data_IF_284844488768
#
_entry.id   IF_284844488768
#
_cell.length_a   1.000
_cell.length_b   1.000
_cell.length_c   1.000
_cell.angle_alpha   90.00
_cell.angle_beta   90.00
_cell.angle_gamma   90.00
#
_symmetry.space_group_name_H-M   'P 1'
#
loop_
_entity.id
_entity.type
_entity.pdbx_description
1 polymer ?
#
# COMPACT_ATOMS: atom_id res chain seq x y z
N UNK A 1 2.18 12.00 -20.93
CA UNK A 1 1.91 10.66 -20.17
C UNK A 1 1.14 9.66 -20.15
N UNK A 2 0.69 9.52 -21.24
CA UNK A 2 -0.38 7.91 -21.43
C UNK A 2 0.35 6.84 -21.14
N UNK A 3 -0.31 5.78 -20.39
CA UNK A 3 0.22 4.54 -20.50
C UNK A 3 1.34 4.14 -19.37
N UNK A 4 1.38 5.01 -18.06
CA UNK A 4 2.33 4.91 -17.03
C UNK A 4 1.70 5.20 -15.87
N UNK A 5 1.77 3.76 -15.29
CA UNK A 5 1.29 3.41 -14.34
C UNK A 5 2.34 3.90 -12.76
N UNK A 6 2.01 4.53 -11.55
CA UNK A 6 2.38 4.41 -10.56
C UNK A 6 1.88 3.33 -9.13
N UNK A 7 3.08 2.53 -9.05
CA UNK A 7 2.93 1.12 -8.35
C UNK A 7 3.10 1.48 -7.05
N UNK A 8 2.13 1.53 -5.58
CA UNK A 8 2.64 1.57 -4.63
C UNK A 8 2.57 0.13 -3.83
N UNK A 9 3.76 -0.40 -3.14
CA UNK A 9 4.09 -1.61 -2.49
C UNK A 9 3.04 -1.41 -0.99
N UNK A 10 2.73 -2.54 -0.69
CA UNK A 10 2.12 -2.08 0.75
C UNK A 10 3.07 -2.75 1.81
N UNK A 11 2.82 -2.28 3.05
CA UNK A 11 4.19 -2.32 3.83
C UNK A 11 3.89 -1.66 5.54
N UNK A 12 2.69 -1.69 5.78
CA UNK A 12 2.37 -0.87 7.30
C UNK A 12 2.92 0.05 7.51
N UNK A 13 3.32 0.42 8.00
CA UNK A 13 4.18 1.71 8.50
C UNK A 13 5.23 2.43 8.12
N UNK A 14 5.98 1.03 7.14
CA UNK A 14 7.03 1.26 6.50
C UNK A 14 6.83 2.00 5.20
N UNK A 15 5.68 2.07 5.09
CA UNK A 15 4.46 2.71 3.76
C UNK A 15 4.69 4.27 4.54
N UNK A 16 5.26 5.17 4.83
CA UNK A 16 5.79 5.85 5.61
C UNK A 16 6.41 6.90 4.80
N UNK A 17 7.67 5.88 4.15
CA UNK A 17 8.69 5.77 2.70
C UNK A 17 8.09 6.61 1.70
N UNK A 18 7.18 5.85 1.28
CA UNK A 18 6.19 5.79 0.00
C UNK A 18 5.17 7.56 0.29
N UNK A 19 4.80 7.61 1.68
CA UNK A 19 4.24 9.13 2.07
C UNK A 19 5.31 10.23 1.25
N UNK A 20 6.55 9.82 1.87
CA UNK A 20 7.37 11.11 1.78
C UNK A 20 8.47 11.68 0.15
N UNK A 21 8.25 10.03 -1.08
CA UNK A 21 8.15 10.03 -2.08
C UNK A 21 6.84 10.94 -2.95
N UNK A 22 5.71 10.53 -2.64
CA UNK A 22 4.80 11.30 -3.13
C UNK A 22 4.69 12.55 -3.08
N UNK A 23 4.84 13.07 -1.24
CA UNK A 23 4.76 14.70 -1.19
C UNK A 23 5.92 15.55 -2.13
N UNK A 24 7.30 14.82 -1.91
CA UNK A 24 7.97 15.16 -3.52
C UNK A 24 7.55 15.26 -4.28
N UNK A 25 6.52 14.41 -5.22
CA UNK A 25 5.88 14.87 -6.49
C UNK A 25 4.73 15.41 -6.63
N UNK A 26 3.85 15.47 -5.39
CA UNK A 26 2.98 16.46 -5.37
C UNK A 26 3.49 18.03 -4.97
N UNK A 27 4.85 18.32 -4.54
CA UNK A 27 5.54 19.72 -4.84
C UNK A 27 6.05 19.75 -5.98
N UNK A 28 6.37 19.07 -6.52
CA UNK A 28 6.92 19.41 -8.26
C UNK A 28 5.59 19.04 -9.41
N UNK A 29 4.40 19.04 -8.89
CA UNK A 29 2.99 18.93 -9.78
C UNK A 29 3.37 17.50 -10.85
N UNK A 30 3.74 16.68 -10.10
CA UNK A 30 4.09 15.19 -10.76
C UNK A 30 2.67 14.32 -10.45
N UNK A 31 2.07 14.29 -11.15
CA UNK A 31 0.58 13.07 -10.86
C UNK A 31 0.47 12.78 -12.18
N UNK A 32 0.36 11.00 -11.54
CA UNK A 32 0.37 9.95 -12.44
C UNK A 32 -1.04 9.57 -12.89
N UNK A 33 -1.47 9.35 -14.55
CA UNK A 33 -3.05 9.00 -14.78
C UNK A 33 -3.07 7.95 -13.73
N UNK A 34 -2.73 6.59 -13.72
CA UNK A 34 -2.93 5.96 -13.21
C UNK A 34 -2.34 5.23 -11.79
N UNK A 35 -2.45 4.83 -10.54
CA UNK A 35 -1.94 4.82 -9.43
C UNK A 35 -2.74 3.37 -9.32
N UNK A 36 -1.80 2.57 -8.97
CA UNK A 36 -2.42 1.20 -7.88
C UNK A 36 -1.45 0.89 -7.07
N UNK A 37 -2.30 0.16 -5.42
CA UNK A 37 -1.59 0.57 -4.57
C UNK A 37 -2.48 -0.64 -3.81
N UNK A 38 -1.75 -1.44 -2.52
CA UNK A 38 -2.27 -2.28 -1.21
C UNK A 38 -2.17 -1.84 -0.08
N UNK A 39 -2.96 -1.97 0.68
CA UNK A 39 -2.44 -1.71 2.20
C UNK A 39 -2.36 -0.43 2.38
N UNK A 40 -1.06 -0.19 2.96
CA UNK A 40 -0.71 1.18 3.05
C UNK A 40 -0.56 2.09 1.69
N UNK A 41 0.34 1.09 0.69
CA UNK A 41 0.13 1.55 -0.83
C UNK A 41 -1.26 2.19 -1.22
N UNK A 42 -2.13 1.17 -0.79
CA UNK A 42 -3.70 2.04 -1.06
C UNK A 42 -4.10 3.39 -0.14
N UNK A 43 -3.55 3.49 1.30
CA UNK A 43 -3.61 4.59 2.14
C UNK A 43 -3.01 5.97 1.27
N UNK A 44 -1.57 5.42 1.12
CA UNK A 44 -1.12 6.71 0.25
C UNK A 44 -1.73 6.51 -1.24
N UNK A 45 -2.28 6.24 -2.17
CA UNK A 45 -2.35 6.48 -3.24
C UNK A 45 -3.74 7.17 -3.10
N UNK A 46 -4.82 7.08 -2.08
CA UNK A 46 -5.99 8.09 -1.76
C UNK A 46 -5.33 9.07 -1.46
N UNK A 47 -4.60 9.51 -0.81
CA UNK A 47 -4.23 10.96 -0.16
C UNK A 47 -3.36 11.60 -0.97
N UNK A 48 -2.50 10.92 -2.36
CA UNK A 48 -2.04 11.50 -3.60
C UNK A 48 -3.17 11.78 -4.67
N UNK A 49 -4.14 10.55 -4.83
CA UNK A 49 -5.21 10.99 -5.58
C UNK A 49 -6.09 12.09 -5.09
N UNK A 50 -6.59 12.74 -4.15
CA UNK A 50 -7.44 13.87 -3.61
C UNK A 50 -6.21 15.18 -3.03
N UNK A 51 -5.28 15.16 -3.85
CA UNK A 51 -4.05 15.94 -3.58
C UNK A 51 -3.85 16.42 -2.27
N UNK A 52 -3.77 15.63 -1.36
CA UNK A 52 -3.34 16.07 0.00
C UNK A 52 -2.27 15.83 0.94
N UNK A 53 -1.09 16.78 0.45
CA UNK A 53 -0.10 16.39 0.36
C UNK A 53 -0.05 16.39 2.06
N UNK A 54 1.12 16.02 2.69
CA UNK A 54 1.75 15.74 4.04
C UNK A 54 0.17 14.67 4.71
N UNK A 55 -0.74 14.77 4.29
CA UNK A 55 -1.92 13.76 4.86
C UNK A 55 -1.20 12.69 5.60
N UNK A 56 -0.97 11.65 4.54
CA UNK A 56 -0.53 10.39 5.22
C UNK A 56 0.65 10.28 6.29
N UNK A 57 1.68 11.16 6.14
CA UNK A 57 2.81 11.58 7.15
C UNK A 57 2.17 12.12 8.73
N UNK A 58 0.99 13.13 8.31
CA UNK A 58 0.23 13.65 9.83
C UNK A 58 -0.28 12.04 9.78
N UNK A 59 -1.35 11.45 9.51
CA UNK A 59 -1.76 9.95 9.69
C UNK A 59 -1.20 9.33 10.84
N UNK A 60 -0.01 8.76 9.88
CA UNK A 60 1.28 7.92 10.16
C UNK A 60 1.92 8.04 11.07
N UNK A 61 2.54 9.52 11.37
CA UNK A 61 3.51 9.87 12.50
C UNK A 61 2.90 10.55 14.19
N UNK A 62 2.03 11.34 13.12
CA UNK A 62 1.55 12.32 14.59
C UNK A 62 0.90 11.37 15.44
N UNK A 63 0.12 10.31 14.77
CA UNK A 63 -0.99 9.08 15.84
C UNK A 63 -0.29 7.73 15.83
N UNK A 64 1.07 8.02 15.57
CA UNK A 64 2.16 6.44 16.05
C UNK A 64 2.00 5.74 17.71
N UNK A 65 1.44 6.84 18.10
CA UNK A 65 1.86 7.18 19.90
C UNK A 65 0.35 6.74 20.22
N UNK A 66 -0.91 7.43 19.30
CA UNK A 66 -2.42 7.62 19.71
C UNK A 66 -2.92 6.28 20.21
N UNK A 67 -2.96 5.51 21.42
CA UNK A 67 -3.68 4.18 21.84
C UNK A 67 -4.87 3.87 20.86
N UNK A 68 -5.67 4.76 20.04
CA UNK A 68 -7.03 4.33 19.44
C UNK A 68 -6.07 3.69 18.16
N UNK A 69 -4.86 4.07 17.96
CA UNK A 69 -4.83 4.19 16.46
C UNK A 69 -3.57 2.38 16.47
N UNK A 70 -3.22 2.52 17.74
CA UNK A 70 -2.11 1.30 17.46
C UNK A 70 -2.04 0.88 19.11
N UNK A 71 -2.92 -0.52 19.62
CA UNK A 71 -2.86 -0.93 21.00
C UNK A 71 -3.46 -2.39 21.06
N UNK A 72 -2.37 -3.26 22.12
CA UNK A 72 -2.78 -4.40 22.27
C UNK A 72 -4.06 -4.07 22.97
N UNK A 73 -4.94 -2.90 23.45
CA UNK A 73 -6.50 -2.95 23.84
C UNK A 73 -6.89 -2.59 22.99
N UNK A 74 -6.43 -2.75 21.90
CA UNK A 74 -7.57 -2.97 20.90
C UNK A 74 -7.88 -4.09 20.20
N UNK A 75 -6.59 -4.77 20.36
CA UNK A 75 -6.61 -6.32 19.87
C UNK A 75 -7.14 -7.02 20.92
N UNK A 76 -7.58 -6.76 22.77
CA UNK A 76 -8.23 -7.70 22.96
C UNK A 76 -9.68 -7.17 22.78
N UNK A 77 -10.04 -5.65 22.60
CA UNK A 77 -11.76 -5.22 22.45
C UNK A 77 -12.13 -5.56 20.85
N UNK A 78 -11.35 -5.57 19.89
CA UNK A 78 -11.65 -5.85 18.23
C UNK A 78 -11.21 -6.52 17.81
N UNK A 79 -9.77 -7.66 18.47
CA UNK A 79 -9.39 -8.39 17.41
C UNK A 79 -8.75 -7.77 16.75
N UNK A 80 -8.21 -6.60 16.87
CA UNK A 80 -7.59 -5.91 15.62
C UNK A 80 -6.21 -4.68 16.77
N UNK A 81 -5.24 -5.31 16.08
CA UNK A 81 -4.11 -4.42 16.65
C UNK A 81 -4.04 -2.87 16.11
N UNK A 82 -4.75 -2.87 15.13
CA UNK A 82 -5.03 -1.35 14.63
C UNK A 82 -6.38 -1.11 14.96
N UNK A 83 -6.86 -0.14 15.32
CA UNK A 83 -7.92 0.64 15.60
C UNK A 83 -8.52 0.82 14.12
N UNK A 84 -9.19 -0.42 13.92
CA UNK A 84 -9.78 0.15 12.33
C UNK A 84 -10.56 1.46 12.21
N UNK A 85 -11.95 1.56 13.19
CA UNK A 85 -12.75 2.15 13.03
C UNK A 85 -12.31 3.65 13.13
N UNK A 86 -11.24 3.88 14.29
CA UNK A 86 -10.44 4.92 14.37
C UNK A 86 -9.83 5.32 12.96
N UNK A 87 -9.21 4.55 12.64
CA UNK A 87 -8.74 5.31 11.16
C UNK A 87 -9.12 4.94 10.03
N UNK A 88 -10.52 4.50 9.68
CA UNK A 88 -11.39 4.68 8.21
C UNK A 88 -12.16 5.42 8.70
N UNK A 89 -12.81 6.35 9.70
CA UNK A 89 -14.40 6.57 10.03
C UNK A 89 -13.92 7.87 11.33
N UNK A 90 -13.47 7.79 12.28
CA UNK A 90 -13.11 9.01 12.62
C UNK A 90 -11.68 9.74 12.24
N UNK A 91 -10.34 9.68 12.14
CA UNK A 91 -9.70 9.99 11.50
C UNK A 91 -10.15 10.83 9.95
N UNK A 92 -10.52 10.17 9.16
CA UNK A 92 -10.91 10.73 7.92
C UNK A 92 -12.06 11.67 7.86
N UNK A 93 -13.27 11.75 8.86
CA UNK A 93 -14.27 12.30 9.06
C UNK A 93 -13.85 13.57 9.92
N UNK A 94 -12.85 13.80 10.72
CA UNK A 94 -12.94 14.53 12.00
C UNK A 94 -11.53 15.20 12.30
N UNK A 95 -10.51 14.22 12.63
CA UNK A 95 -8.98 14.70 12.76
C UNK A 95 -8.01 14.76 11.57
N UNK A 96 -8.07 14.17 10.60
CA UNK A 96 -7.60 14.74 9.35
C UNK A 96 -8.63 14.58 8.48
N UNK A 97 -9.15 14.99 8.03
CA UNK A 97 -10.11 14.93 6.56
C UNK A 97 -9.59 14.56 5.59
N UNK A 98 -10.59 13.51 4.98
CA UNK A 98 -10.30 13.25 4.14
C UNK A 98 -11.22 13.89 2.55
N UNK A 99 -10.59 14.80 1.73
CA UNK A 99 -10.79 15.52 0.58
C UNK A 99 -11.61 14.37 -0.36
N UNK A 100 -12.95 13.64 -0.29
CA UNK A 100 -13.43 13.30 -0.53
C UNK A 100 -14.31 13.80 -2.46
N UNK A 101 -14.12 15.49 -2.40
CA UNK A 101 -14.81 16.17 -3.56
C UNK A 101 -13.25 16.01 -4.58
N UNK A 102 -12.17 16.54 -4.10
CA UNK A 102 -11.17 16.31 -5.13
C UNK A 102 -10.39 14.83 -5.19
N UNK A 103 -11.14 14.19 -4.02
CA UNK A 103 -10.82 12.78 -4.89
C UNK A 103 -11.79 12.27 -6.11
N UNK A 104 -12.67 12.49 -5.73
CA UNK A 104 -14.15 11.67 -6.62
C UNK A 104 -13.92 12.62 -8.19
N UNK A 105 -13.71 13.71 -7.81
CA UNK A 105 -13.26 14.96 -9.46
C UNK A 105 -11.99 14.57 -9.96
N UNK A 106 -11.70 13.42 -9.35
CA UNK A 106 -9.74 13.18 -10.01
C UNK A 106 -9.87 12.72 -11.02
N UNK A 107 -9.25 13.19 -12.56
CA UNK A 107 -9.00 12.36 -13.37
C UNK A 107 -8.32 10.91 -13.70
N UNK A 108 -7.15 10.80 -12.25
CA UNK A 108 -6.63 9.70 -11.82
C UNK A 108 -7.20 8.43 -12.02
N UNK A 109 -6.80 7.01 -12.49
CA UNK A 109 -7.14 6.03 -12.51
C UNK A 109 -7.34 5.12 -11.40
N UNK A 110 -7.17 5.05 -10.15
CA UNK A 110 -6.84 4.32 -8.77
C UNK A 110 -7.08 3.23 -8.77
N UNK A 111 -6.59 1.86 -8.81
CA UNK A 111 -6.74 0.56 -8.73
C UNK A 111 -6.33 0.01 -7.25
N UNK A 112 -6.94 -0.13 -6.30
CA UNK A 112 -6.95 -1.00 -4.98
C UNK A 112 -6.90 -2.62 -5.15
N UNK A 113 -5.73 -2.96 -4.66
CA UNK A 113 -5.51 -4.61 -4.75
C UNK A 113 -6.38 -5.32 -3.20
N UNK A 114 -7.21 -5.92 -3.28
CA UNK A 114 -7.32 -6.98 -2.17
C UNK A 114 -7.42 -8.25 -1.96
N UNK A 115 -7.66 -9.05 -1.14
CA UNK A 115 -7.38 -10.39 -1.02
C UNK A 115 -9.01 -11.22 -0.86
N UNK A 116 -9.54 -11.67 -1.52
CA UNK A 116 -10.80 -12.49 -1.36
C UNK A 116 -10.14 -13.92 -0.20
N UNK A 117 -11.11 -13.85 0.76
CA UNK A 117 -10.58 -15.22 1.45
C UNK A 117 -10.73 -16.25 1.30
N UNK A 118 -12.30 -16.73 0.26
CA UNK A 118 -12.51 -18.09 0.07
C UNK A 118 -11.87 -18.54 -1.16
N UNK A 119 -11.27 -17.51 -1.91
CA UNK A 119 -10.24 -18.01 -2.84
C UNK A 119 -9.08 -18.00 -3.12
N UNK A 120 -8.97 -17.01 -1.97
CA UNK A 120 -7.29 -16.49 -1.81
C UNK A 120 -6.48 -15.49 -3.21
N UNK A 121 -7.66 -15.00 -4.29
CA UNK A 121 -6.99 -14.06 -5.69
C UNK A 121 -7.24 -13.16 -4.81
N UNK A 122 -6.01 -12.31 -5.85
CA UNK A 122 -6.20 -10.76 -5.78
C UNK A 122 -7.71 -10.52 -6.41
N UNK A 123 -8.56 -9.21 -5.72
CA UNK A 123 -9.55 -8.45 -6.37
C UNK A 123 -9.45 -7.21 -6.21
N UNK A 124 -9.27 -6.38 -7.34
CA UNK A 124 -9.16 -5.20 -8.04
C UNK A 124 -10.34 -3.85 -7.71
N UNK A 125 -10.58 -3.02 -6.93
CA UNK A 125 -11.61 -1.69 -7.03
C UNK A 125 -10.66 -0.48 -7.65
N UNK A 126 -11.43 -0.37 -8.76
CA UNK A 126 -11.17 0.71 -9.28
C UNK A 126 -11.91 2.21 -8.78
N UNK A 127 -11.92 3.33 -9.10
CA UNK A 127 -12.13 4.39 -8.20
C UNK A 127 -13.87 4.76 -8.94
N UNK A 128 -14.53 4.02 -9.57
CA UNK A 128 -15.82 4.64 -10.12
C UNK A 128 -16.65 4.58 -9.09
N UNK A 129 -16.74 4.00 -8.17
CA UNK A 129 -17.48 3.83 -6.52
C UNK A 129 -17.03 4.97 -5.71
N UNK A 130 -17.55 6.09 -5.34
CA UNK A 130 -16.53 6.83 -4.32
C UNK A 130 -17.08 6.61 -3.13
N UNK A 131 -18.55 6.33 -3.05
CA UNK A 131 -19.40 5.61 -1.76
C UNK A 131 -18.50 5.12 -1.02
N UNK A 132 -17.41 3.96 -1.15
CA UNK A 132 -16.99 2.31 -0.44
C UNK A 132 -15.53 2.94 -0.70
N UNK A 133 -14.68 3.59 -1.05
CA UNK A 133 -13.34 3.95 -0.90
C UNK A 133 -12.65 3.62 0.18
N UNK A 134 -13.14 4.54 1.00
CA UNK A 134 -12.49 4.11 3.00
C UNK A 134 -12.67 2.54 2.98
N UNK A 135 -13.92 1.78 2.64
CA UNK A 135 -14.12 0.32 3.29
C UNK A 135 -12.96 -0.35 2.43
N UNK A 136 -12.52 -0.23 1.19
CA UNK A 136 -11.99 -0.74 -0.34
C UNK A 136 -10.33 -0.74 0.49
N UNK A 137 -10.13 0.68 0.62
CA UNK A 137 -8.59 0.87 1.52
C UNK A 137 -8.82 -0.06 2.85
N UNK A 138 -10.15 -0.14 3.71
CA UNK A 138 -10.29 -0.71 5.37
C UNK A 138 -9.31 -2.29 4.58
N UNK A 139 -10.36 -2.83 3.50
CA UNK A 139 -10.70 -4.05 3.22
C UNK A 139 -8.73 -4.61 2.96
N UNK A 140 -8.49 -3.41 2.07
CA UNK A 140 -6.87 -3.84 1.58
C UNK A 140 -5.60 -3.75 2.89
N UNK A 141 -6.51 -3.18 3.52
CA UNK A 141 -5.10 -2.56 5.15
C UNK A 141 -5.57 -3.48 6.03
N UNK A 142 -6.43 -4.62 6.09
CA UNK A 142 -6.64 -5.73 6.80
C UNK A 142 -6.01 -7.23 6.70
N UNK A 143 -4.72 -6.93 7.82
CA UNK A 143 -3.55 -7.55 7.89
C UNK A 143 -4.22 -9.22 8.48
N UNK A 144 -4.02 -10.15 8.22
CA UNK A 144 -4.22 -11.48 9.17
C UNK A 144 -3.32 -11.81 10.52
N UNK A 145 -3.97 -12.02 11.34
CA UNK A 145 -4.26 -12.07 12.30
C UNK A 145 -4.64 -10.93 14.00
N UNK A 146 -4.25 -9.12 13.01
CA UNK A 146 -4.17 -8.48 13.66
C UNK A 146 -5.04 -7.47 13.08
N UNK A 147 -6.25 -8.24 12.62
CA UNK A 147 -7.60 -7.71 11.73
C UNK A 147 -8.36 -8.20 11.60
N UNK A 148 -9.77 -7.78 11.76
CA UNK A 148 -11.04 -8.77 10.72
C UNK A 148 -11.06 -8.90 9.45
N UNK A 149 -11.45 -9.78 8.49
CA UNK A 149 -11.40 -9.33 7.56
C UNK A 149 -13.25 -8.51 7.31
N UNK A 150 -13.12 -7.81 5.98
CA UNK A 150 -14.01 -6.98 6.15
C UNK A 150 -15.05 -7.65 4.21
N UNK A 151 -16.30 -7.18 4.36
CA UNK A 151 -17.34 -7.43 3.58
C UNK A 151 -17.39 -6.86 2.92
N UNK A 152 -17.33 -6.30 1.44
CA UNK A 152 -17.59 -5.50 0.51
C UNK A 152 -18.66 -6.54 -0.47
N UNK A 153 -19.50 -5.91 -1.16
CA UNK A 153 -20.40 -6.40 -1.92
C UNK A 153 -20.72 -8.25 -1.62
N UNK A 154 -20.49 -9.22 -2.67
CA UNK A 154 -20.35 -10.35 -2.26
C UNK A 154 -18.77 -11.12 -1.69
N UNK A 155 -17.41 -10.52 -1.33
CA UNK A 155 -16.54 -10.96 -0.98
C UNK A 155 -16.24 -10.58 0.45
N UNK A 156 -15.45 -11.50 0.94
CA UNK A 156 -15.36 -11.16 2.57
C UNK A 156 -13.55 -11.34 2.25
N UNK A 157 -13.00 -10.27 2.36
CA UNK A 157 -11.73 -9.59 2.00
C UNK A 157 -10.84 -9.29 2.94
N UNK A 158 -9.38 -9.17 2.73
CA UNK A 158 -8.42 -9.14 3.43
C UNK A 158 -6.82 -8.08 2.63
N UNK A 159 -5.80 -8.29 3.46
CA UNK A 159 -5.26 -7.39 3.14
C UNK A 159 -4.43 -7.93 1.53
N UNK A 160 -4.29 -6.75 0.45
CA UNK A 160 -4.16 -7.12 -0.85
C UNK A 160 -2.50 -7.03 -0.74
N UNK A 161 -1.97 -7.34 -0.09
CA UNK A 161 -0.39 -7.64 -0.44
C UNK A 161 -0.02 -9.02 0.39
N UNK A 162 -1.43 -9.68 0.29
CA UNK A 162 -1.31 -11.56 0.50
C UNK A 162 -1.05 -12.33 -0.55
N UNK A 163 -1.72 -11.78 -1.82
CA UNK A 163 -2.47 -12.20 -3.24
C UNK A 163 -1.64 -11.62 -4.10
N UNK A 164 -1.45 -10.31 -3.70
CA UNK A 164 -0.71 -9.32 -4.84
C UNK A 164 0.01 -7.88 -4.55
N UNK A 165 1.46 -8.26 -3.60
CA UNK A 165 1.66 -7.06 -2.74
C UNK A 165 2.64 -6.10 -3.89
N UNK A 166 2.66 -6.11 -4.93
CA UNK A 166 3.25 -5.21 -5.64
C UNK A 166 2.45 -5.24 -7.30
N UNK A 167 1.14 -4.32 -7.53
CA UNK A 167 0.41 -4.83 -8.54
C UNK A 167 0.83 -4.50 -9.93
N UNK A 168 2.08 -4.89 -10.00
CA UNK A 168 2.42 -4.63 -12.04
C UNK A 168 1.68 -5.08 -12.45
N UNK A 169 1.74 -6.75 -12.38
CA UNK A 169 0.88 -7.33 -13.26
C UNK A 169 -0.40 -6.61 -14.05
N UNK A 170 -1.21 -6.20 -12.73
CA UNK A 170 -2.51 -5.81 -13.45
C UNK A 170 -1.93 -4.41 -13.73
N UNK A 171 -1.57 -3.69 -13.61
CA UNK A 171 -1.39 -2.08 -13.82
C UNK A 171 -0.95 -2.55 -15.96
N UNK A 172 0.05 -3.96 -15.76
CA UNK A 172 0.42 -3.97 -17.08
C UNK A 172 -0.80 -4.21 -18.01
N UNK A 173 -1.58 -5.27 -17.66
CA UNK A 173 -3.10 -5.52 -17.71
C UNK A 173 -4.21 -4.51 -18.27
N UNK A 174 -3.70 -3.31 -17.52
CA UNK A 174 -4.95 -2.04 -17.69
C UNK A 174 -4.29 -1.55 -18.50
N UNK A 175 -3.12 -2.34 -19.66
CA UNK A 175 -2.54 -0.96 -20.13
C UNK A 175 -1.47 -0.15 -20.32
N UNK A 176 -1.01 -0.12 -19.18
CA UNK A 176 0.08 0.57 -18.68
C UNK A 176 2.09 -0.03 -19.04
N UNK A 177 2.15 0.50 -20.17
CA UNK A 177 3.54 -0.12 -20.58
C UNK A 177 5.12 0.43 -20.20
N UNK A 178 4.65 1.62 -19.24
CA UNK A 178 5.92 2.23 -18.20
C UNK A 178 4.93 2.14 -16.89
N UNK A 179 6.12 1.71 -15.71
CA UNK A 179 5.93 2.31 -14.57
C UNK A 179 7.00 2.28 -13.54
N UNK A 180 6.32 3.25 -13.05
CA UNK A 180 7.06 3.76 -11.65
C UNK A 180 6.55 3.01 -10.22
N UNK A 181 7.31 2.39 -9.46
CA UNK A 181 7.43 1.71 -8.49
C UNK A 181 7.92 2.65 -7.31
N UNK A 182 7.19 2.66 -6.26
CA UNK A 182 7.51 3.28 -4.91
C UNK A 182 7.84 1.78 -4.01
N UNK A 183 8.81 1.26 -3.41
CA UNK A 183 9.13 -0.39 -2.80
C UNK A 183 8.91 0.26 -1.23
N UNK A 184 8.89 -0.78 -0.74
CA UNK A 184 9.04 -0.14 0.43
C UNK A 184 10.09 -1.29 1.26
N UNK A 185 10.87 -1.28 1.02
CA UNK A 185 12.15 -2.01 0.90
C UNK A 185 13.59 -2.03 0.29
N UNK A 186 14.04 -2.83 0.80
CA UNK A 186 15.71 -2.61 -0.11
C UNK A 186 16.47 -3.65 -1.04
N UNK A 187 16.76 -3.46 -1.90
CA UNK A 187 17.09 -3.92 -3.10
C UNK A 187 17.23 -5.91 -2.86
N UNK A 188 18.00 -5.66 -1.86
CA UNK A 188 18.56 -7.30 -1.65
C UNK A 188 17.38 -8.38 -0.86
N UNK A 189 16.23 -7.28 -0.59
CA UNK A 189 14.99 -7.95 0.61
C UNK A 189 14.85 -9.06 0.09
N UNK A 190 15.24 -10.37 0.66
CA UNK A 190 14.02 -11.66 0.33
C UNK A 190 13.17 -12.43 1.17
N UNK A 191 12.00 -11.94 1.12
CA UNK A 191 10.76 -12.63 1.96
C UNK A 191 10.81 -13.97 2.04
N UNK A 192 11.15 -14.21 3.57
CA UNK A 192 11.07 -15.58 4.33
C UNK A 192 9.31 -16.31 4.12
N UNK A 193 9.39 -17.30 4.35
CA UNK A 193 7.97 -17.93 4.46
C UNK A 193 7.45 -18.13 5.46
N UNK A 194 6.12 -18.54 5.71
CA UNK A 194 5.34 -18.42 7.38
C UNK A 194 5.16 -19.70 7.55
N UNK A 195 5.86 -20.11 9.20
CA UNK A 195 6.28 -20.77 9.79
C UNK A 195 4.96 -21.55 10.65
N UNK A 196 4.22 -20.73 11.18
CA UNK A 196 2.92 -21.08 12.01
C UNK A 196 1.90 -22.26 11.37
N UNK A 197 1.86 -22.58 10.45
CA UNK A 197 0.83 -23.62 9.17
C UNK A 197 -0.42 -23.93 10.36
N UNK A 198 -0.19 -24.37 11.39
CA UNK A 198 -1.23 -24.70 12.53
C UNK A 198 -2.04 -23.79 13.31
N UNK A 199 -1.83 -22.69 13.17
CA UNK A 199 -2.45 -21.39 13.89
C UNK A 199 -3.12 -20.83 12.68
N UNK A 200 -2.38 -20.74 11.38
CA UNK A 200 -3.81 -20.60 10.33
C UNK A 200 -4.76 -21.51 9.97
N UNK A 201 -4.54 -22.87 10.23
CA UNK A 201 -5.19 -23.54 10.04
C UNK A 201 -6.59 -23.75 10.81
N UNK A 202 -5.88 -23.38 12.06
CA UNK A 202 -7.24 -23.02 13.54
C UNK A 202 -7.69 -21.84 13.42
N UNK A 203 -7.08 -20.32 12.76
CA UNK A 203 -7.84 -19.39 12.72
C UNK A 203 -8.81 -18.98 11.31
N UNK A 204 -8.44 -19.63 10.62
CA UNK A 204 -9.05 -19.16 9.48
C UNK A 204 -9.06 -20.50 8.57
N UNK A 205 -9.98 -21.79 9.45
CA UNK A 205 -10.46 -23.16 9.01
C UNK A 205 -11.62 -22.85 7.53
N UNK A 206 -12.14 -22.29 7.59
CA UNK A 206 -13.40 -21.48 6.95
C UNK A 206 -12.78 -21.28 5.23
N UNK A 207 -11.70 -20.35 5.57
CA UNK A 207 -10.84 -19.84 4.29
C UNK A 207 -9.55 -20.17 4.07
N UNK A 208 -9.71 -21.45 2.73
CA UNK A 208 -9.00 -22.49 2.93
C UNK A 208 -7.95 -21.56 1.67
N UNK A 209 -8.66 -20.78 0.70
CA UNK A 209 -7.98 -20.23 -0.02
C UNK A 209 -6.98 -19.05 0.50
N UNK A 210 -7.29 -18.26 1.38
CA UNK A 210 -6.64 -17.32 2.38
C UNK A 210 -5.61 -18.19 2.93
N UNK A 211 -5.64 -19.38 3.40
CA UNK A 211 -4.83 -19.67 4.11
C UNK A 211 -3.29 -20.28 2.98
N UNK A 212 -3.96 -20.82 2.10
CA UNK A 212 -2.77 -21.23 0.60
C UNK A 212 -2.18 -20.13 0.32
N UNK A 213 -3.35 -18.79 0.14
CA UNK A 213 -2.44 -17.59 -0.59
C UNK A 213 -1.67 -17.15 0.82
N UNK A 214 -1.85 -17.05 2.29
CA UNK A 214 -0.14 -16.61 3.03
C UNK A 214 0.92 -17.45 3.12
N UNK A 215 0.73 -18.70 2.75
CA UNK A 215 1.58 -19.53 2.86
C UNK A 215 2.34 -19.63 1.53
N UNK A 216 1.89 -19.28 0.49
CA UNK A 216 2.63 -19.24 -1.32
C UNK A 216 3.04 -17.42 -0.95
N UNK A 217 2.94 -16.62 0.20
CA UNK A 217 2.77 -15.02 -0.44
C UNK A 217 4.46 -15.14 -0.33
N UNK A 218 5.28 -15.80 0.27
CA UNK A 218 6.96 -15.60 0.27
C UNK A 218 7.19 -15.49 -1.08
N UNK A 219 7.13 -17.06 -1.94
CA UNK A 219 7.09 -16.99 -3.00
C UNK A 219 6.81 -16.15 -3.99
N UNK A 220 5.35 -15.95 -4.37
CA UNK A 220 4.66 -14.98 -5.14
C UNK A 220 6.26 -13.68 -4.75
N UNK A 221 5.97 -12.84 -3.82
CA UNK A 221 6.98 -12.01 -3.54
C UNK A 221 7.99 -11.70 -4.13
N UNK A 222 8.52 -13.13 -3.83
CA UNK A 222 10.13 -13.16 -4.36
C UNK A 222 10.61 -13.25 -6.11
N UNK A 223 9.15 -13.99 -6.86
CA UNK A 223 9.29 -14.22 -7.87
C UNK A 223 8.71 -12.70 -8.57
N UNK A 224 7.54 -12.27 -8.11
CA UNK A 224 7.27 -10.29 -8.31
C UNK A 224 8.62 -9.91 -9.19
N UNK A 225 9.64 -9.74 -7.39
CA UNK A 225 11.27 -9.12 -7.45
C UNK A 225 11.51 -9.47 -8.46
N UNK A 226 11.63 -9.89 -8.37
CA UNK A 226 12.72 -11.14 -9.93
C UNK A 226 11.76 -10.24 -11.42
N UNK A 227 10.86 -10.40 -11.55
CA UNK A 227 10.28 -10.02 -12.46
C UNK A 227 10.11 -8.23 -12.63
N UNK A 228 10.15 -7.66 -11.76
CA UNK A 228 10.17 -6.11 -11.42
C UNK A 228 11.45 -6.17 -12.29
N UNK A 229 12.96 -6.96 -11.58
CA UNK A 229 14.13 -6.55 -12.06
C UNK A 229 14.52 -6.63 -13.47
N UNK A 230 13.82 -7.35 -14.03
CA UNK A 230 14.05 -7.71 -15.22
C UNK A 230 13.30 -6.89 -16.04
N UNK A 231 12.20 -6.16 -15.87
CA UNK A 231 11.46 -4.81 -16.79
C UNK A 231 12.13 -3.92 -16.21
N UNK A 232 13.25 -3.73 -15.18
CA UNK A 232 13.50 -2.77 -14.75
C UNK A 232 15.21 -2.56 -15.96
N UNK A 233 15.58 -3.34 -15.83
CA UNK A 233 16.98 -3.71 -17.01
C UNK A 233 16.37 -3.71 -18.42
N UNK A 234 14.52 -3.90 -18.73
CA UNK A 234 14.64 -3.60 -20.40
C UNK A 234 13.95 -2.27 -20.24
N UNK A 235 13.85 -1.15 -19.27
CA UNK A 235 13.26 -0.21 -19.50
C UNK A 235 12.12 0.84 -19.40
N UNK A 236 11.19 -0.91 -19.03
CA UNK A 236 10.13 -0.69 -18.57
C UNK A 236 10.02 -0.25 -17.36
N UNK A 237 9.95 -0.08 -16.06
CA UNK A 237 9.92 0.01 -14.80
C UNK A 237 10.97 0.87 -14.15
N UNK A 238 10.79 2.14 -13.55
CA UNK A 238 11.45 2.58 -12.36
C UNK A 238 11.37 2.67 -11.07
N UNK A 239 12.31 1.94 -10.35
CA UNK A 239 12.28 1.89 -9.22
C UNK A 239 12.79 3.31 -8.46
N UNK A 240 11.94 3.33 -7.44
CA UNK A 240 12.67 4.46 -5.82
C UNK A 240 12.06 3.73 -4.67
N UNK A 241 13.19 3.39 -4.28
CA UNK A 241 13.40 2.04 -2.61
C UNK A 241 13.87 2.86 -1.89
N UNK A 242 14.03 2.43 -0.29
CA UNK A 242 15.07 2.77 0.20
C UNK A 242 16.43 2.20 -0.34
N UNK A 243 17.53 2.70 0.10
CA UNK A 243 18.98 2.07 -0.11
C UNK A 243 19.26 1.11 1.03
N UNK A 244 18.96 1.13 2.19
CA UNK A 244 19.31 0.30 3.35
C UNK A 244 18.15 -0.27 4.13
N UNK A 245 17.95 -1.46 4.72
CA UNK A 245 16.93 -1.99 5.39
C UNK A 245 16.37 -0.48 6.42
N UNK A 246 15.08 -0.46 6.03
CA UNK A 246 14.66 0.54 6.68
C UNK A 246 14.45 0.21 8.89
N UNK A 247 14.37 0.71 9.28
CA UNK A 247 14.66 0.53 11.47
C UNK A 247 13.24 0.60 11.61
N UNK A 248 12.45 0.57 10.72
CA UNK A 248 10.66 0.84 10.77
C UNK A 248 10.39 -0.43 10.81
N UNK A 249 9.48 -1.10 11.32
CA UNK A 249 9.09 -2.26 11.70
C UNK A 249 7.61 -2.12 10.65
N UNK A 250 6.92 -3.15 10.62
CA UNK A 250 5.44 -3.04 9.42
C UNK A 250 4.85 -2.45 10.85
N UNK A 251 4.22 -2.88 12.16
CA UNK A 251 4.01 -1.78 13.48
C UNK A 251 5.10 -1.44 14.07
N UNK A 252 5.08 0.12 14.33
CA UNK A 252 6.27 1.33 14.56
C UNK A 252 5.59 2.28 15.50
N UNK A 253 5.53 2.46 16.73
CA UNK A 253 5.19 3.35 17.08
C UNK A 253 6.48 4.63 17.46
N UNK A 254 7.35 4.72 17.19
CA UNK A 254 8.33 5.73 17.11
C UNK A 254 8.56 6.57 16.10
N UNK A 255 7.55 8.07 16.39
CA UNK A 255 7.79 8.81 15.78
C UNK A 255 8.93 9.71 15.21
N UNK A 256 10.04 9.80 15.71
CA UNK A 256 11.08 9.93 15.06
C UNK A 256 11.99 9.01 13.78
N UNK A 257 11.65 7.57 14.15
CA UNK A 257 11.91 6.42 13.15
C UNK A 257 11.17 6.93 12.07
N UNK A 258 9.68 6.81 12.07
CA UNK A 258 9.04 7.23 11.18
C UNK A 258 8.74 8.40 10.36
N UNK A 259 9.76 9.55 11.08
CA UNK A 259 9.47 11.10 10.61
C UNK A 259 11.00 10.69 9.65
N UNK A 260 12.14 10.08 9.93
CA UNK A 260 13.71 10.02 9.48
C UNK A 260 12.65 9.32 8.10
N UNK A 261 11.82 7.66 8.34
CA UNK A 261 11.79 7.33 6.77
C UNK A 261 11.22 7.72 6.02
N UNK A 262 10.37 9.14 6.67
CA UNK A 262 9.31 9.77 5.88
C UNK A 262 10.42 10.57 5.34
N UNK A 263 11.44 11.67 5.78
CA UNK A 263 12.65 12.86 5.03
C UNK A 263 13.82 11.56 3.94
N UNK A 264 13.57 10.28 4.39
CA UNK A 264 14.63 9.31 3.41
C UNK A 264 13.45 9.22 2.03
N UNK A 265 12.51 8.99 2.33
CA UNK A 265 11.74 8.78 0.57
C UNK A 265 11.26 9.94 0.05
N UNK A 266 11.52 11.17 0.91
CA UNK A 266 11.53 12.69 -0.25
C UNK A 266 12.21 12.96 -0.59
N UNK A 267 13.98 12.68 0.07
CA UNK A 267 15.15 12.69 -0.12
C UNK A 267 15.17 11.88 -1.63
N UNK A 268 14.71 10.51 -1.29
CA UNK A 268 15.20 9.91 -2.73
C UNK A 268 14.53 9.82 -3.71
N UNK A 269 13.62 10.72 -3.73
CA UNK A 269 12.57 11.26 -4.51
C UNK A 269 13.08 12.09 -5.50
N UNK A 270 14.22 13.26 -4.49
CA UNK A 270 14.47 14.77 -5.23
C UNK A 270 15.65 14.17 -5.85
N UNK A 271 16.78 13.34 -4.96
CA UNK A 271 17.61 12.52 -5.56
C UNK A 271 17.66 11.83 -7.00
N UNK A 272 16.29 11.12 -7.57
CA UNK A 272 16.41 10.66 -8.88
C UNK A 272 15.46 11.33 -9.58
N UNK A 273 15.13 12.44 -9.20
CA UNK A 273 13.96 13.33 -9.97
C UNK A 273 13.82 13.07 -11.47
N UNK A 274 15.70 13.62 -11.66
CA UNK A 274 15.92 14.34 -13.13
C UNK A 274 15.81 12.19 -13.67
N UNK A 275 16.31 11.74 -13.26
CA UNK A 275 16.28 10.05 -13.84
C UNK A 275 14.99 9.64 -14.22
N UNK A 276 14.15 10.22 -12.93
CA UNK A 276 12.71 10.14 -13.39
C UNK A 276 12.08 10.57 -14.70
N UNK A 277 12.59 11.89 -14.70
CA UNK A 277 11.85 12.52 -15.96
C UNK A 277 12.43 12.08 -17.32
N UNK A 278 13.66 11.74 -17.14
CA UNK A 278 13.89 11.23 -18.45
C UNK A 278 13.41 9.98 -19.13
N UNK A 279 13.49 8.99 -17.73
CA UNK A 279 12.31 8.09 -18.47
C UNK A 279 11.05 8.38 -18.18
N UNK A 280 10.62 8.91 -17.99
CA UNK A 280 8.93 9.54 -18.16
C UNK A 280 8.98 9.94 -19.92
N UNK A 281 10.06 10.30 -20.06
CA UNK A 281 10.16 10.97 -21.08
C UNK A 281 10.82 9.98 -22.78
N UNK A 282 11.46 8.98 -22.39
CA UNK A 282 11.81 8.13 -23.09
C UNK A 282 11.09 7.25 -24.14
N UNK A 283 11.16 7.06 -24.97
CA UNK A 283 10.28 6.55 -26.23
C UNK A 283 9.98 4.69 -25.80
#
# INVERSE_FOLDING_TARGET
MNNIGLILEGGGMRGVYTAGVLDFFMDKNLYFPYVSGVSMGACNAASYVSKQRGRTKSVTVDLADDSRYISLKNFIKYKSIFGMDFIFDEVPNKLFPFDFNTFSNSAQKLVIGTTDCLTGKEVYFSHSSSNDILDIIRASSSLPFISEPVKIKNYTLMDGGIADPIPIKRSIEDGNTKNVLILTREADYIKNPFKHNWILSKKYSQFKGLCKAILNRHKLYNETLKYISHLENTGKVFIIRPTFSPKVKRIEKNKSRLNALYLEGYKDAEKNYDKLLQFLNSK
#
